data_IF_633187483345
#
_entry.id   IF_633187483345
#
_cell.length_a   1.000
_cell.length_b   1.000
_cell.length_c   1.000
_cell.angle_alpha   90.00
_cell.angle_beta   90.00
_cell.angle_gamma   90.00
#
_symmetry.space_group_name_H-M   'P 1'
#
loop_
_entity.id
_entity.type
_entity.pdbx_description
1 polymer ?
#
# COMPACT_ATOMS: atom_id res chain seq x y z
N UNK A 1 0.50 5.75 5.70
CA UNK A 1 0.19 6.98 5.46
C UNK A 1 0.54 7.96 6.24
N UNK A 2 0.18 7.82 7.47
CA UNK A 2 0.71 8.50 8.51
C UNK A 2 2.14 9.09 8.93
N UNK A 3 2.68 7.83 8.59
CA UNK A 3 4.60 8.04 8.89
C UNK A 3 5.06 9.00 7.68
N UNK A 4 4.36 8.93 6.20
CA UNK A 4 4.65 9.69 5.33
C UNK A 4 4.40 11.22 5.70
N UNK A 5 3.64 11.36 6.18
CA UNK A 5 2.29 12.74 6.50
C UNK A 5 2.97 13.14 7.65
N UNK A 6 4.36 12.62 8.69
CA UNK A 6 4.56 13.02 9.61
C UNK A 6 6.48 13.54 8.97
N UNK A 7 6.67 12.61 8.16
CA UNK A 7 7.68 13.07 7.88
C UNK A 7 8.12 14.49 6.40
N UNK A 8 6.60 14.55 5.76
CA UNK A 8 6.65 15.68 5.47
C UNK A 8 6.00 16.80 5.67
N UNK A 9 5.72 16.87 6.83
CA UNK A 9 5.24 17.87 7.95
C UNK A 9 6.26 18.56 8.46
N UNK A 10 5.67 19.68 7.65
CA UNK A 10 6.97 20.86 7.83
C UNK A 10 6.46 22.38 7.97
N UNK A 11 6.41 23.42 9.08
CA UNK A 11 5.85 24.75 8.97
C UNK A 11 5.45 25.25 7.54
N UNK A 12 5.95 25.23 6.80
CA UNK A 12 5.97 25.73 5.16
C UNK A 12 4.91 25.01 4.47
N UNK A 13 4.65 23.91 5.04
CA UNK A 13 3.61 22.97 3.75
C UNK A 13 2.10 22.66 4.68
N UNK A 14 1.48 23.35 3.94
CA UNK A 14 0.20 23.07 4.34
C UNK A 14 -0.48 21.37 3.81
N UNK A 15 -1.27 20.76 4.86
CA UNK A 15 -1.10 19.30 4.83
C UNK A 15 -2.24 19.33 5.66
N UNK A 16 -3.37 19.10 4.62
CA UNK A 16 -4.94 18.62 4.66
C UNK A 16 -5.51 17.34 4.26
N UNK A 17 -5.74 16.48 5.33
CA UNK A 17 -7.23 14.71 5.63
C UNK A 17 -8.04 15.10 5.53
N UNK A 18 -8.72 14.03 4.75
CA UNK A 18 -10.09 13.46 4.96
C UNK A 18 -10.10 11.95 5.23
N UNK A 19 -10.91 11.49 6.64
CA UNK A 19 -10.46 10.19 7.36
C UNK A 19 -11.70 9.54 7.77
N UNK A 20 -12.02 8.94 7.92
CA UNK A 20 -13.04 8.09 8.22
C UNK A 20 -12.74 6.77 9.12
N UNK A 21 -12.76 6.77 10.85
CA UNK A 21 -12.33 7.92 11.30
C UNK A 21 -10.88 8.63 11.03
N UNK A 22 -10.56 9.39 11.80
CA UNK A 22 -9.32 10.10 12.51
C UNK A 22 -9.11 9.15 13.79
N UNK A 23 -7.75 8.53 12.85
CA UNK A 23 -6.84 7.31 13.77
C UNK A 23 -6.22 7.94 14.88
N UNK A 24 -6.00 9.21 14.86
CA UNK A 24 -5.13 9.96 15.95
C UNK A 24 -4.51 10.99 15.31
N UNK A 25 -4.57 12.14 16.61
CA UNK A 25 -3.98 13.47 16.17
C UNK A 25 -2.59 13.48 15.60
N UNK A 26 -2.25 14.43 14.57
CA UNK A 26 -1.07 14.93 14.20
C UNK A 26 -0.83 16.03 14.23
N UNK A 27 0.28 16.58 15.21
CA UNK A 27 0.06 17.90 14.62
C UNK A 27 1.04 18.48 13.45
N UNK A 28 0.59 19.48 13.09
CA UNK A 28 0.71 20.69 12.18
C UNK A 28 -0.49 20.16 10.75
N UNK A 29 -0.91 19.03 10.97
CA UNK A 29 -1.85 18.68 9.64
C UNK A 29 -3.30 18.83 10.68
N UNK A 30 -3.98 19.69 9.09
CA UNK A 30 -5.62 19.94 9.53
C UNK A 30 -5.89 18.71 8.91
N UNK A 31 -7.17 17.72 9.87
CA UNK A 31 -7.57 16.44 10.06
C UNK A 31 -9.02 16.27 9.84
N UNK A 32 -9.90 16.50 8.91
CA UNK A 32 -11.26 16.09 8.93
C UNK A 32 -11.78 15.17 8.45
N UNK A 33 -12.26 14.93 9.71
CA UNK A 33 -13.72 13.63 10.03
C UNK A 33 -14.80 13.56 9.07
N UNK A 34 -14.77 12.98 8.20
CA UNK A 34 -16.30 12.28 7.74
C UNK A 34 -17.39 11.99 8.81
N UNK A 35 -18.05 12.86 8.24
CA UNK A 35 -19.89 13.26 8.89
C UNK A 35 -20.97 13.18 8.27
N UNK A 36 -21.43 11.70 7.48
CA UNK A 36 -22.60 11.89 6.77
C UNK A 36 -23.86 12.25 6.98
N UNK A 37 -24.06 12.38 8.38
CA UNK A 37 -25.06 12.97 9.27
C UNK A 37 -25.48 14.30 9.06
N UNK A 38 -23.58 15.12 9.18
CA UNK A 38 -24.01 16.61 8.57
C UNK A 38 -23.45 16.77 7.10
N UNK A 39 -23.97 16.14 6.25
CA UNK A 39 -23.28 16.18 5.13
C UNK A 39 -21.50 16.32 4.23
N UNK A 40 -21.14 15.79 5.84
CA UNK A 40 -19.16 16.19 5.13
C UNK A 40 -18.98 14.56 5.02
N UNK A 41 -19.13 14.71 3.66
CA UNK A 41 -18.44 12.97 3.38
C UNK A 41 -17.28 13.68 2.94
N UNK A 42 -16.34 12.46 2.07
CA UNK A 42 -15.17 12.49 1.50
C UNK A 42 -14.93 13.69 0.14
N UNK A 43 -16.34 13.60 -0.76
CA UNK A 43 -16.13 14.52 -1.86
C UNK A 43 -16.72 16.06 -1.49
N UNK A 44 -17.71 15.95 -0.85
CA UNK A 44 -17.45 17.56 -0.11
C UNK A 44 -16.26 17.91 0.78
N UNK A 45 -15.86 17.78 1.75
CA UNK A 45 -14.86 17.70 2.07
C UNK A 45 -13.76 18.05 1.22
N UNK A 46 -13.58 17.15 0.53
CA UNK A 46 -12.78 17.50 -0.58
C UNK A 46 -12.54 18.64 -1.56
N UNK A 47 -13.82 18.89 -1.58
CA UNK A 47 -14.13 20.27 -2.64
C UNK A 47 -13.90 21.49 -1.76
N UNK A 48 -13.89 21.23 0.00
CA UNK A 48 -13.55 22.23 0.33
C UNK A 48 -12.38 23.01 0.30
N UNK A 49 -11.73 21.43 0.91
CA UNK A 49 -10.39 21.31 1.06
C UNK A 49 -8.76 22.25 -0.21
N UNK A 50 -10.10 21.81 -1.54
CA UNK A 50 -9.25 22.90 -2.51
C UNK A 50 -9.33 24.24 -2.01
N UNK A 51 -10.17 24.82 -1.70
CA UNK A 51 -9.96 26.39 -0.86
C UNK A 51 -9.16 27.00 0.06
N UNK A 52 -8.23 25.86 0.44
CA UNK A 52 -7.56 26.22 1.64
C UNK A 52 -6.15 26.43 1.64
N UNK A 53 -6.09 26.23 0.10
CA UNK A 53 -4.46 26.44 -0.41
C UNK A 53 -3.56 25.30 -0.12
N UNK A 54 -3.99 23.88 0.36
CA UNK A 54 -3.10 23.20 0.51
C UNK A 54 -1.56 22.53 -0.56
N UNK A 55 -0.93 22.31 0.12
CA UNK A 55 0.46 21.76 -0.66
C UNK A 55 -0.25 19.99 -0.70
N UNK A 56 -0.18 19.48 0.32
CA UNK A 56 -0.65 18.29 0.54
C UNK A 56 -2.06 17.82 0.89
N UNK A 57 -2.87 16.62 0.13
CA UNK A 57 -4.14 16.31 0.83
C UNK A 57 -3.90 14.76 0.59
N UNK A 58 -4.48 14.35 1.98
CA UNK A 58 -4.43 12.83 1.91
C UNK A 58 -5.77 12.48 2.44
N UNK A 59 -6.32 11.63 1.37
CA UNK A 59 -8.35 11.02 1.49
C UNK A 59 -7.81 9.75 1.83
N UNK A 60 -8.69 9.34 2.94
CA UNK A 60 -8.29 8.29 3.97
C UNK A 60 -8.69 6.95 3.08
N UNK A 61 -9.60 7.18 1.89
CA UNK A 61 -9.55 6.02 0.93
C UNK A 61 -10.50 6.26 -0.29
N UNK A 62 -10.30 5.47 -1.93
CA UNK A 62 -11.23 6.30 -2.53
C UNK A 62 -12.27 5.20 -2.92
N UNK A 63 -13.31 5.13 -2.48
CA UNK A 63 -14.07 3.91 -2.42
C UNK A 63 -15.11 4.16 -3.65
N UNK A 64 -14.89 5.42 -4.40
CA UNK A 64 -16.07 5.35 -5.53
C UNK A 64 -15.40 6.48 -6.58
N UNK A 65 -16.19 6.76 -7.38
CA UNK A 65 -15.84 7.51 -9.16
C UNK A 65 -15.50 8.92 -8.63
N UNK A 66 -16.36 9.45 -8.10
CA UNK A 66 -16.59 11.14 -7.18
C UNK A 66 -14.73 11.36 -6.51
N UNK A 67 -14.96 10.48 -5.88
CA UNK A 67 -13.84 10.69 -4.60
C UNK A 67 -12.28 10.65 -5.81
N UNK A 68 -12.28 9.59 -6.35
CA UNK A 68 -11.40 8.99 -6.96
C UNK A 68 -11.44 10.02 -7.73
N UNK A 69 -12.22 10.87 -9.02
CA UNK A 69 -12.22 11.63 -9.79
C UNK A 69 -11.57 12.63 -9.21
N UNK A 70 -11.96 13.28 -8.34
CA UNK A 70 -11.68 14.80 -7.43
C UNK A 70 -9.85 14.66 -6.94
N UNK A 71 -9.98 13.64 -6.57
CA UNK A 71 -8.52 13.14 -5.42
C UNK A 71 -7.17 13.36 -7.19
N UNK A 72 -7.82 13.11 -8.25
CA UNK A 72 -7.11 12.43 -9.53
C UNK A 72 -6.67 13.79 -10.45
N UNK A 73 -8.33 14.96 -10.31
CA UNK A 73 -7.90 16.53 -10.74
C UNK A 73 -7.00 17.41 -9.79
N UNK A 74 -7.28 16.94 -8.56
CA UNK A 74 -6.61 17.93 -7.26
C UNK A 74 -4.76 17.33 -8.12
N UNK A 75 -4.60 16.27 -8.06
CA UNK A 75 -3.11 15.94 -8.13
C UNK A 75 -2.58 16.58 -9.84
N UNK A 76 -3.42 16.87 -10.82
CA UNK A 76 -3.37 17.34 -11.88
C UNK A 76 -2.93 18.69 -11.51
N UNK A 77 -3.65 19.32 -11.03
CA UNK A 77 -3.56 21.11 -10.23
C UNK A 77 -2.80 20.94 -9.68
N UNK A 78 -1.13 20.42 -9.23
CA UNK A 78 -0.28 20.67 -8.48
C UNK A 78 -0.16 20.26 -7.23
N UNK A 79 -1.33 19.31 -6.73
CA UNK A 79 -1.26 19.47 -4.95
C UNK A 79 -0.38 17.51 -4.73
N UNK A 80 0.16 17.38 -4.39
CA UNK A 80 0.34 16.37 -3.80
C UNK A 80 -0.75 15.46 -3.18
N UNK A 81 -1.34 14.39 -3.64
CA UNK A 81 -2.43 13.43 -3.07
C UNK A 81 -2.05 12.25 -2.75
N UNK A 82 -2.43 12.11 -1.66
CA UNK A 82 -2.07 10.25 -0.49
C UNK A 82 -3.25 9.73 -0.67
N UNK A 83 -3.62 8.35 -0.63
CA UNK A 83 -4.66 8.24 -0.51
C UNK A 83 -4.82 6.72 -0.50
N UNK A 84 -5.56 5.57 0.15
CA UNK A 84 -5.43 4.27 -0.20
C UNK A 84 -6.97 3.47 -1.17
N UNK A 85 -6.24 2.19 -1.87
CA UNK A 85 -7.38 1.77 -2.43
C UNK A 85 -7.70 -0.12 -1.76
N UNK A 86 -8.40 -0.99 -2.02
CA UNK A 86 -8.26 -1.80 -1.27
C UNK A 86 -8.28 -2.71 -2.85
N UNK A 87 -6.56 -3.23 -2.95
CA UNK A 87 -6.52 -3.64 -4.09
C UNK A 87 -5.43 -5.41 -3.47
N UNK A 88 -5.48 -6.11 -4.39
CA UNK A 88 -4.48 -7.56 -3.79
C UNK A 88 -2.88 -7.19 -3.68
N UNK A 89 -2.91 -6.03 -4.93
CA UNK A 89 -1.49 -5.97 -4.85
C UNK A 89 -0.94 -4.28 -5.60
N UNK A 90 -0.15 -4.14 -6.10
CA UNK A 90 0.32 -2.41 -6.32
C UNK A 90 0.18 -2.06 -7.81
N UNK A 91 -0.29 -3.15 -8.85
CA UNK A 91 -0.29 -3.46 -10.03
C UNK A 91 -2.07 -3.17 -10.27
N UNK A 92 -2.47 -4.03 -9.24
CA UNK A 92 -3.93 -3.77 -9.67
C UNK A 92 -5.00 -2.87 -9.22
N UNK A 93 -4.30 -1.91 -8.31
CA UNK A 93 -4.43 -0.46 -7.99
C UNK A 93 -5.03 0.26 -9.40
N UNK A 94 -4.16 0.55 -10.40
CA UNK A 94 -3.98 0.84 -12.04
C UNK A 94 -5.70 0.64 -12.36
N UNK A 95 -5.84 -1.09 -12.51
CA UNK A 95 -6.96 -1.47 -13.02
C UNK A 95 -8.09 -1.46 -12.41
N UNK A 96 -8.09 -1.21 -10.79
CA UNK A 96 -9.00 -0.66 -10.34
C UNK A 96 -9.68 0.77 -10.39
N UNK A 97 -8.55 1.90 -10.64
CA UNK A 97 -8.87 3.42 -10.81
C UNK A 97 -9.74 3.29 -12.27
N UNK A 98 -9.63 2.18 -12.97
CA UNK A 98 -9.81 2.51 -14.21
C UNK A 98 -11.16 1.83 -14.42
N UNK A 99 -11.35 0.76 -13.77
CA UNK A 99 -12.43 0.01 -13.50
C UNK A 99 -13.80 1.23 -12.47
N UNK A 100 -13.39 1.92 -11.78
CA UNK A 100 -13.99 3.10 -10.79
C UNK A 100 -14.63 3.71 -12.71
N UNK A 101 -14.25 3.99 -13.41
CA UNK A 101 -14.91 4.81 -14.74
C UNK A 101 -13.80 5.64 -14.71
N UNK A 102 -12.50 5.97 -14.34
CA UNK A 102 -11.33 7.08 -14.18
C UNK A 102 -10.92 6.30 -15.88
N UNK A 103 -10.65 7.90 -16.66
CA UNK A 103 -9.68 7.51 -17.57
C UNK A 103 -8.61 7.34 -17.45
N UNK A 104 -8.33 6.39 -18.42
CA UNK A 104 -6.53 5.90 -18.52
C UNK A 104 -5.44 7.13 -18.26
N UNK A 105 -5.85 7.84 -19.64
CA UNK A 105 -4.86 9.21 -19.85
C UNK A 105 -4.40 9.68 -18.25
N UNK A 106 -5.64 10.27 -17.61
CA UNK A 106 -5.61 10.87 -16.03
C UNK A 106 -4.78 9.94 -15.13
N UNK A 107 -4.80 8.79 -15.05
CA UNK A 107 -4.46 7.82 -14.15
C UNK A 107 -2.97 7.54 -14.59
N UNK A 108 -2.54 7.85 -16.03
CA UNK A 108 -1.12 7.85 -16.49
C UNK A 108 -0.62 9.24 -16.28
N UNK A 109 -1.57 10.30 -16.48
CA UNK A 109 -0.61 11.80 -16.16
C UNK A 109 -0.35 11.85 -14.45
N UNK A 110 -0.97 11.21 -13.57
CA UNK A 110 -1.66 11.81 -12.60
C UNK A 110 -1.00 10.99 -11.33
N UNK A 111 -0.39 9.70 -11.73
CA UNK A 111 -0.29 8.27 -10.51
C UNK A 111 1.70 8.19 -10.55
N UNK A 112 1.87 8.64 -9.14
CA UNK A 112 3.64 8.89 -9.43
C UNK A 112 3.81 7.27 -9.08
N UNK A 113 3.04 6.33 -8.30
CA UNK A 113 3.66 5.17 -7.70
C UNK A 113 2.10 5.05 -6.57
N UNK A 114 2.54 3.16 -6.57
CA UNK A 114 1.65 2.68 -6.06
C UNK A 114 2.39 1.50 -4.63
N UNK A 115 2.00 1.73 -3.56
CA UNK A 115 2.51 0.48 -2.57
C UNK A 115 1.39 -0.52 -2.16
N UNK A 116 1.85 -1.42 -2.55
CA UNK A 116 0.76 -2.56 -1.59
C UNK A 116 1.42 -3.19 -0.16
N UNK A 117 0.88 -3.48 0.40
CA UNK A 117 1.73 -3.83 2.19
C UNK A 117 0.58 -4.96 2.74
N UNK A 118 1.71 -5.75 3.06
CA UNK A 118 1.30 -7.01 3.95
C UNK A 118 1.81 -6.71 5.12
N UNK A 119 1.07 -7.16 6.63
CA UNK A 119 1.47 -6.88 8.07
C UNK A 119 1.60 -8.80 8.13
N UNK A 120 3.33 -8.91 8.56
CA UNK A 120 3.38 -10.36 8.57
C UNK A 120 4.31 -10.75 9.94
N UNK A 121 3.83 -11.78 10.45
CA UNK A 121 4.35 -12.01 12.31
C UNK A 121 5.78 -12.42 12.07
N UNK A 122 6.69 -11.67 13.29
CA UNK A 122 7.77 -12.19 13.05
C UNK A 122 8.16 -13.69 13.88
N UNK A 123 8.95 -14.37 13.56
CA UNK A 123 9.12 -15.44 14.13
C UNK A 123 9.65 -15.23 15.58
N UNK A 124 9.04 -15.97 16.72
CA UNK A 124 10.00 -15.94 18.24
C UNK A 124 11.24 -16.55 18.32
N UNK A 125 12.21 -14.87 18.46
CA UNK A 125 13.43 -15.19 18.77
C UNK A 125 13.82 -16.52 19.70
N UNK A 126 13.03 -16.75 20.89
CA UNK A 126 13.37 -18.07 21.97
C UNK A 126 13.10 -18.99 21.32
N UNK A 127 11.93 -19.04 20.71
CA UNK A 127 11.85 -20.48 20.49
C UNK A 127 11.63 -20.96 18.62
N UNK A 128 12.30 -20.64 17.88
CA UNK A 128 12.65 -20.31 16.14
C UNK A 128 13.52 -21.96 16.40
N UNK A 129 12.87 -22.79 15.69
CA UNK A 129 14.15 -23.77 15.13
C UNK A 129 13.56 -23.92 13.91
N UNK A 130 14.67 -24.59 13.45
CA UNK A 130 14.77 -24.97 11.68
C UNK A 130 13.99 -26.22 11.58
N UNK A 131 13.07 -26.43 10.48
CA UNK A 131 12.50 -27.49 9.71
C UNK A 131 12.71 -27.67 8.12
N UNK A 132 12.82 -29.13 7.68
CA UNK A 132 12.59 -28.76 5.91
C UNK A 132 11.67 -28.24 5.61
N UNK A 133 11.80 -27.38 4.64
CA UNK A 133 10.82 -26.84 3.92
C UNK A 133 9.89 -27.55 2.65
N UNK A 134 9.01 -26.91 2.71
CA UNK A 134 7.81 -27.60 1.35
C UNK A 134 7.33 -26.77 0.98
N UNK A 135 6.56 -27.02 0.03
CA UNK A 135 5.60 -26.85 -0.97
C UNK A 135 6.40 -25.23 -1.50
N UNK A 136 5.87 -24.34 -2.23
CA UNK A 136 6.08 -22.99 -2.60
C UNK A 136 7.16 -22.64 -2.28
N UNK A 137 8.07 -23.01 -1.12
CA UNK A 137 9.01 -22.35 -0.40
C UNK A 137 10.31 -23.47 -0.89
N UNK A 138 10.13 -24.61 -1.12
CA UNK A 138 11.26 -25.53 -1.18
C UNK A 138 10.81 -25.58 -3.03
N UNK A 139 10.16 -25.40 -3.87
CA UNK A 139 9.97 -24.59 -5.17
C UNK A 139 10.72 -23.26 -5.52
N UNK A 140 11.56 -22.49 -4.64
CA UNK A 140 12.09 -21.21 -4.63
C UNK A 140 13.36 -21.61 -4.04
N UNK A 141 13.84 -23.03 -3.75
CA UNK A 141 15.23 -23.46 -3.70
C UNK A 141 15.84 -23.28 -2.36
N UNK A 142 14.68 -23.20 -1.07
CA UNK A 142 15.03 -23.01 0.24
C UNK A 142 14.69 -24.29 0.46
N UNK A 143 15.65 -25.33 1.42
CA UNK A 143 15.85 -26.41 1.70
C UNK A 143 15.44 -26.36 3.17
N UNK A 144 16.10 -25.24 3.87
CA UNK A 144 15.42 -25.21 5.58
C UNK A 144 14.42 -23.86 5.58
N UNK A 145 13.80 -24.35 6.40
CA UNK A 145 13.16 -23.22 6.74
C UNK A 145 13.03 -22.99 8.44
N UNK A 146 12.13 -21.74 8.95
CA UNK A 146 12.17 -21.30 10.21
C UNK A 146 10.84 -21.22 11.00
N UNK A 147 10.54 -22.46 11.82
CA UNK A 147 8.96 -22.21 12.45
C UNK A 147 9.35 -21.57 13.69
N UNK A 148 8.09 -21.41 14.39
CA UNK A 148 8.51 -21.27 16.32
C UNK A 148 7.40 -21.88 16.65
N UNK A 149 7.60 -22.69 17.51
CA UNK A 149 7.82 -23.91 18.04
C UNK A 149 6.40 -23.32 19.30
N UNK A 150 6.60 -22.29 19.59
CA UNK A 150 5.74 -21.66 20.66
C UNK A 150 7.01 -22.04 21.94
N UNK A 151 6.74 -21.00 23.28
CA UNK A 151 7.20 -20.96 24.06
C UNK A 151 5.98 -19.86 25.65
N UNK A 152 7.02 -19.24 26.37
CA UNK A 152 6.11 -18.72 27.10
C UNK A 152 6.37 -16.95 26.90
N UNK A 153 7.66 -16.60 26.10
CA UNK A 153 7.66 -15.21 25.87
C UNK A 153 6.23 -14.76 24.80
N UNK A 154 6.49 -15.78 23.55
CA UNK A 154 5.59 -15.36 22.66
C UNK A 154 4.18 -16.26 23.34
N UNK A 155 3.58 -16.56 24.35
CA UNK A 155 2.49 -16.69 24.79
C UNK A 155 2.30 -18.08 23.74
N UNK A 156 3.37 -19.23 23.56
CA UNK A 156 2.24 -20.34 22.94
C UNK A 156 2.64 -20.25 21.30
N UNK A 157 2.30 -18.68 21.27
CA UNK A 157 1.73 -17.97 19.46
C UNK A 157 2.96 -18.79 18.27
N UNK A 158 4.32 -18.72 18.85
CA UNK A 158 5.47 -18.66 18.16
C UNK A 158 5.69 -17.83 17.22
N UNK A 159 5.06 -16.52 17.28
CA UNK A 159 5.69 -15.06 17.08
C UNK A 159 5.40 -13.96 18.21
N UNK A 160 6.63 -12.94 17.33
CA UNK A 160 6.53 -11.89 18.60
C UNK A 160 6.81 -10.67 17.75
N UNK A 161 5.35 -9.94 17.74
CA UNK A 161 5.79 -8.99 16.68
C UNK A 161 5.33 -8.79 15.09
N UNK A 162 5.17 -7.51 14.38
CA UNK A 162 5.01 -7.98 13.44
C UNK A 162 5.81 -7.07 12.77
N UNK A 163 6.06 -7.24 11.07
CA UNK A 163 6.68 -6.21 10.08
C UNK A 163 5.83 -6.42 8.52
N UNK A 164 6.17 -5.04 7.86
CA UNK A 164 5.67 -4.75 7.08
C UNK A 164 6.52 -5.68 5.21
N UNK A 165 6.05 -6.67 4.71
CA UNK A 165 5.89 -6.53 3.22
C UNK A 165 5.70 -5.35 2.22
N UNK A 166 6.76 -4.80 1.56
CA UNK A 166 5.88 -3.27 0.70
C UNK A 166 6.76 -3.70 -0.83
N UNK A 167 5.55 -4.00 -1.71
CA UNK A 167 5.34 -4.08 -2.96
C UNK A 167 5.16 -2.51 -3.76
N UNK A 168 6.31 -2.14 -3.99
CA UNK A 168 6.34 -0.61 -4.54
C UNK A 168 6.60 -0.87 -6.29
N UNK A 169 5.69 -0.49 -7.12
CA UNK A 169 5.14 -0.20 -8.16
C UNK A 169 4.89 1.56 -8.07
N UNK A 170 6.30 2.01 -8.85
CA UNK A 170 6.91 3.12 -9.40
C UNK A 170 6.56 3.27 -10.73
N UNK A 171 5.92 4.65 -11.01
CA UNK A 171 5.35 4.99 -12.51
C UNK A 171 6.17 5.78 -13.45
N UNK A 172 7.26 4.97 -14.26
CA UNK A 172 8.33 5.65 -15.16
C UNK A 172 7.01 6.16 -16.51
N UNK A 173 8.26 6.74 -17.31
CA UNK A 173 7.53 7.26 -18.36
C UNK A 173 6.81 6.17 -19.16
N UNK A 174 7.68 4.83 -19.79
CA UNK A 174 7.34 3.60 -20.02
C UNK A 174 6.02 3.24 -19.69
N UNK A 175 6.08 3.36 -18.21
CA UNK A 175 4.71 2.71 -17.61
C UNK A 175 3.50 3.48 -17.67
N UNK A 176 3.85 4.84 -17.73
CA UNK A 176 3.00 5.82 -17.50
C UNK A 176 2.27 5.65 -19.52
N UNK A 177 2.98 5.72 -20.31
CA UNK A 177 2.53 5.30 -21.49
C UNK A 177 1.79 4.01 -21.64
N UNK A 178 2.42 3.17 -21.31
CA UNK A 178 1.53 1.82 -21.11
C UNK A 178 0.00 1.86 -20.50
N UNK A 179 -0.04 2.48 -19.63
CA UNK A 179 -1.38 3.26 -18.86
C UNK A 179 -2.17 3.49 -19.37
N UNK A 180 -1.61 4.65 -20.12
CA UNK A 180 -2.37 5.26 -21.14
C UNK A 180 -2.92 4.81 -22.50
N UNK A 181 -2.12 3.61 -23.31
CA UNK A 181 -2.81 2.46 -24.18
C UNK A 181 -3.26 1.33 -23.83
N UNK A 182 -3.77 1.45 -22.59
CA UNK A 182 -4.71 0.15 -21.14
C UNK A 182 -3.85 -0.86 -21.82
N UNK A 183 -2.69 -1.26 -21.79
CA UNK A 183 -1.94 -2.32 -21.27
C UNK A 183 -2.00 -3.62 -19.98
N UNK A 184 -1.89 -4.43 -20.64
CA UNK A 184 -2.48 -5.53 -19.51
C UNK A 184 -1.83 -5.56 -18.12
N UNK A 185 -1.88 -5.74 -17.39
CA UNK A 185 -1.12 -5.95 -16.18
C UNK A 185 -0.12 -6.63 -16.38
N UNK A 186 0.11 -7.72 -17.16
CA UNK A 186 1.40 -8.44 -17.24
C UNK A 186 2.58 -7.83 -18.03
N UNK A 187 2.03 -6.86 -18.66
CA UNK A 187 2.99 -6.41 -19.27
C UNK A 187 3.49 -4.84 -18.95
N UNK A 188 2.67 -4.17 -17.61
CA UNK A 188 2.95 -3.16 -16.72
C UNK A 188 3.90 -4.01 -15.72
N UNK A 189 3.57 -5.13 -15.46
CA UNK A 189 4.61 -5.83 -14.68
C UNK A 189 5.91 -5.98 -15.45
N UNK A 190 5.99 -6.61 -16.26
CA UNK A 190 7.14 -6.14 -17.20
C UNK A 190 7.92 -5.58 -17.30
N UNK A 191 7.07 -4.26 -17.35
CA UNK A 191 7.93 -2.93 -17.36
C UNK A 191 8.77 -2.69 -15.99
N UNK A 192 7.61 -2.64 -14.81
CA UNK A 192 8.35 -2.20 -13.89
C UNK A 192 9.39 -3.45 -12.85
N UNK A 193 9.46 -4.36 -14.08
CA UNK A 193 10.69 -5.15 -13.43
C UNK A 193 11.72 -5.09 -13.85
N UNK A 194 11.69 -4.22 -14.71
CA UNK A 194 13.60 -3.07 -14.92
C UNK A 194 13.95 -2.50 -14.37
N UNK A 195 13.03 -1.91 -13.16
CA UNK A 195 13.46 -0.65 -12.25
C UNK A 195 13.49 -1.77 -11.13
N UNK A 196 13.81 -2.97 -11.08
CA UNK A 196 13.49 -4.04 -9.32
C UNK A 196 11.89 -4.18 -8.92
N UNK A 197 11.11 -3.89 -9.34
CA UNK A 197 9.93 -4.24 -8.89
C UNK A 197 9.90 -5.67 -7.87
N UNK A 198 9.65 -5.83 -6.90
CA UNK A 198 9.27 -7.23 -6.33
C UNK A 198 7.96 -7.83 -5.75
N UNK A 199 7.95 -8.41 -5.92
CA UNK A 199 5.74 -8.95 -5.62
C UNK A 199 6.43 -9.06 -4.16
N UNK A 200 4.97 -8.69 -3.63
CA UNK A 200 4.79 -9.01 -2.16
C UNK A 200 5.31 -10.78 -1.95
N UNK A 201 4.94 -11.81 -3.15
CA UNK A 201 5.30 -13.07 -2.62
C UNK A 201 6.88 -13.27 -2.76
N UNK A 202 7.20 -12.53 -3.93
CA UNK A 202 8.77 -12.52 -3.65
C UNK A 202 9.70 -11.99 -2.45
N UNK A 203 9.09 -11.08 -1.87
CA UNK A 203 9.01 -10.37 -0.95
C UNK A 203 9.12 -11.31 0.63
N UNK A 204 7.85 -11.59 0.56
CA UNK A 204 7.86 -13.22 1.87
C UNK A 204 8.83 -13.97 1.62
N UNK A 205 9.20 -15.04 0.23
CA UNK A 205 10.04 -15.93 0.69
C UNK A 205 11.50 -15.49 0.46
N UNK A 206 12.08 -14.06 0.32
CA UNK A 206 13.53 -13.78 0.71
C UNK A 206 13.42 -13.78 2.53
N UNK A 207 11.57 -12.82 2.97
CA UNK A 207 11.68 -13.23 4.37
C UNK A 207 11.76 -13.93 4.86
N UNK A 208 11.08 -15.34 4.29
CA UNK A 208 11.24 -16.74 4.82
C UNK A 208 12.74 -17.25 4.76
N UNK A 209 13.69 -17.20 3.96
CA UNK A 209 15.22 -17.31 3.42
C UNK A 209 15.74 -16.88 4.61
N UNK A 210 15.52 -15.82 5.26
CA UNK A 210 16.34 -14.61 5.82
C UNK A 210 16.00 -15.05 7.35
N UNK A 211 14.85 -15.62 7.47
CA UNK A 211 14.31 -16.82 9.04
C UNK A 211 13.67 -15.10 9.76
N UNK A 212 12.98 -14.53 9.06
CA UNK A 212 12.20 -13.34 9.95
C UNK A 212 10.79 -13.86 9.84
N UNK A 213 10.07 -14.96 9.21
CA UNK A 213 8.72 -15.09 9.31
C UNK A 213 8.74 -16.72 8.68
N UNK A 214 8.10 -17.71 9.18
CA UNK A 214 7.59 -18.66 8.57
C UNK A 214 6.88 -18.74 7.25
N UNK A 215 6.71 -20.23 6.82
CA UNK A 215 6.70 -20.37 5.48
C UNK A 215 4.67 -20.33 5.86
N UNK A 216 4.27 -20.59 6.51
CA UNK A 216 2.92 -21.10 6.58
C UNK A 216 2.45 -19.43 6.65
N UNK A 217 3.07 -18.88 7.87
CA UNK A 217 2.50 -16.90 7.88
C UNK A 217 2.87 -16.52 6.72
N UNK A 218 3.38 -16.78 6.46
CA UNK A 218 3.89 -15.69 4.54
C UNK A 218 2.83 -16.16 3.66
N UNK A 219 2.47 -17.84 3.42
CA UNK A 219 1.32 -18.36 2.56
C UNK A 219 0.00 -17.32 3.04
N UNK A 220 -0.16 -17.58 4.42
CA UNK A 220 -1.14 -17.04 5.16
C UNK A 220 -1.90 -14.74 4.40
N UNK A 221 -0.07 -14.37 4.41
CA UNK A 221 -0.85 -12.90 4.17
C UNK A 221 -0.71 -12.72 2.53
N UNK A 222 0.19 -13.60 1.98
CA UNK A 222 0.52 -13.33 0.48
C UNK A 222 -0.55 -13.66 -0.54
N UNK A 223 -1.24 -15.11 0.17
CA UNK A 223 -2.03 -16.11 -0.24
C UNK A 223 -1.21 -17.13 -1.42
N UNK A 224 -1.74 -18.57 -1.55
CA UNK A 224 -1.43 -19.08 -2.30
C UNK A 224 -1.61 -18.86 -4.09
N UNK A 225 -0.86 -18.75 -4.55
CA UNK A 225 -0.48 -18.78 -6.28
C UNK A 225 -0.54 -19.47 -7.10
#
# INVERSE_FOLDING_TARGET
LYAILQALARPQVNIITVEDPIEYDLPGVGQVQVNDKAGLTFSSSLRSILRQDPDIIMIGEMRDFDTAHIGIQSSLTGHLVLSTLHTNDSISAVTRLIDMGIEPYLVSGSLLGVVAQRLVRRICPHCREEVPASGVILQHGIDMAWRGKGCEKCRGTGYIGRFGLYEQFDVTPEIQAAIAEKAPSSELRRLARKNGFCTLLELGIKAVANGETTPEEMLRVVGEV
#
